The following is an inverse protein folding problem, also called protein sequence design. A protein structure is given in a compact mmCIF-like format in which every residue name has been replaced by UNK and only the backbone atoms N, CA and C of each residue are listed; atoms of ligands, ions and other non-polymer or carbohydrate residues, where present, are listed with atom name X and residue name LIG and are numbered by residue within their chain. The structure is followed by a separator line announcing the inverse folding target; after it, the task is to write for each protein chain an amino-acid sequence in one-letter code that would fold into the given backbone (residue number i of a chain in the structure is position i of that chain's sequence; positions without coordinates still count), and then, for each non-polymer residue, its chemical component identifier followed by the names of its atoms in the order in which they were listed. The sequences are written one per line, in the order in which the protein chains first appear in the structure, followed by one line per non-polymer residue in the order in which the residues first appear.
data_IF_550480276905
#
_entry.id   IF_550480276905
#
_cell.length_a   1.000
_cell.length_b   1.000
_cell.length_c   1.000
_cell.angle_alpha   90.00
_cell.angle_beta   90.00
_cell.angle_gamma   90.00
#
_symmetry.space_group_name_H-M   'P 1'
#
loop_
_entity.id
_entity.type
_entity.pdbx_description
1 polymer ?
#
# COMPACT_ATOMS: atom_id res chain seq x y z
N UNK A 1 0.80 13.80 5.53
CA UNK A 1 1.17 15.19 5.84
C UNK A 1 1.07 16.64 5.22
N UNK A 2 0.10 17.54 5.67
CA UNK A 2 -0.07 18.56 5.55
C UNK A 2 0.46 19.75 7.05
N UNK A 3 1.25 20.60 6.35
CA UNK A 3 1.84 21.41 7.79
C UNK A 3 2.18 20.71 8.76
N UNK A 4 2.68 19.84 9.38
CA UNK A 4 3.83 18.83 10.09
C UNK A 4 2.16 18.33 10.99
N UNK A 5 0.91 17.98 10.45
CA UNK A 5 0.22 17.15 11.25
C UNK A 5 0.04 16.03 10.52
N UNK A 6 -0.03 14.76 11.64
CA UNK A 6 0.24 13.48 11.27
C UNK A 6 -1.18 12.67 11.89
N UNK A 7 -1.51 11.80 11.78
CA UNK A 7 -2.47 10.86 11.80
C UNK A 7 -2.05 9.98 13.10
N UNK A 8 -1.06 10.31 13.53
CA UNK A 8 -0.07 9.28 14.92
C UNK A 8 -0.06 8.06 14.58
N UNK A 9 0.22 7.17 13.82
CA UNK A 9 0.44 5.73 13.33
C UNK A 9 -0.38 4.92 14.32
N UNK A 10 -1.74 5.32 14.88
CA UNK A 10 -2.82 4.46 14.97
C UNK A 10 -3.62 3.26 14.11
N UNK A 11 -3.87 2.51 14.67
CA UNK A 11 -4.24 1.06 14.24
C UNK A 11 -6.06 1.69 14.04
N UNK A 12 -6.86 2.63 12.93
CA UNK A 12 -7.82 3.28 13.05
C UNK A 12 -8.01 4.87 13.47
N UNK A 13 -6.82 5.50 12.69
CA UNK A 13 -7.05 6.79 12.67
C UNK A 13 -7.31 7.13 11.10
N UNK A 14 -8.58 8.25 11.05
CA UNK A 14 -8.67 8.88 10.41
C UNK A 14 -7.60 9.85 9.56
N UNK A 15 -7.35 9.66 7.89
CA UNK A 15 -6.45 10.17 7.67
C UNK A 15 -6.51 12.21 7.95
N UNK A 16 -5.76 12.74 7.77
CA UNK A 16 -5.83 14.30 8.19
C UNK A 16 -5.87 15.24 7.04
N UNK A 17 -5.59 14.42 5.96
CA UNK A 17 -5.84 15.13 5.02
C UNK A 17 -6.20 13.83 3.70
N UNK A 18 -7.18 14.55 2.76
CA UNK A 18 -8.35 13.75 1.29
C UNK A 18 -7.63 13.56 0.40
N UNK A 19 -7.49 12.20 -0.02
CA UNK A 19 -6.93 12.07 -1.45
C UNK A 19 -8.53 11.68 -1.87
N UNK A 20 -8.40 13.07 -3.49
CA UNK A 20 -8.80 12.32 -4.29
C UNK A 20 -8.75 11.95 -5.95
N UNK A 21 -9.21 11.35 -6.40
CA UNK A 21 -9.55 10.58 -8.23
C UNK A 21 -10.05 11.40 -8.72
N UNK A 22 -9.89 12.22 -9.25
CA UNK A 22 -10.51 13.65 -9.80
C UNK A 22 -11.56 13.89 -9.08
N UNK A 23 -13.14 14.20 -8.97
CA UNK A 23 -14.20 14.62 -8.33
C UNK A 23 -14.25 13.33 -7.30
N UNK A 24 -14.11 12.38 -6.95
CA UNK A 24 -14.06 11.41 -5.82
C UNK A 24 -13.14 11.17 -5.03
N UNK A 25 -13.60 11.59 -3.64
CA UNK A 25 -13.35 10.85 -2.55
C UNK A 25 -12.50 9.61 -2.30
N UNK A 26 -10.98 9.28 -2.28
CA UNK A 26 -10.47 8.07 -2.48
C UNK A 26 -9.87 7.74 -1.15
N UNK A 27 -10.17 8.53 0.30
CA UNK A 27 -9.87 8.57 1.66
C UNK A 27 -11.00 7.56 2.15
N UNK A 28 -10.48 6.27 3.06
CA UNK A 28 -11.12 5.79 3.70
C UNK A 28 -10.58 5.94 5.02
N UNK A 29 -11.67 5.35 6.03
CA UNK A 29 -10.18 5.42 7.85
C UNK A 29 -8.90 4.25 7.22
N UNK A 30 -8.26 5.05 8.25
CA UNK A 30 -6.46 3.77 8.76
C UNK A 30 -5.75 3.91 7.45
N UNK A 31 -5.68 4.48 5.86
CA UNK A 31 -4.94 4.34 5.07
C UNK A 31 -5.12 5.03 3.86
N UNK A 32 -4.63 5.97 3.03
CA UNK A 32 -5.00 6.86 2.14
C UNK A 32 -4.52 5.72 1.02
N UNK A 33 -5.11 5.14 -0.45
CA UNK A 33 -4.53 4.47 -1.15
C UNK A 33 -3.58 5.06 -1.72
N UNK A 34 -2.40 3.85 -2.12
CA UNK A 34 -1.60 4.50 -2.84
C UNK A 34 -2.12 4.52 -4.60
N UNK A 35 -1.67 5.79 -5.59
CA UNK A 35 -2.71 5.58 -7.09
C UNK A 35 -1.43 5.55 -7.55
N UNK A 36 -1.16 4.77 -8.42
CA UNK A 36 0.02 5.11 -9.41
C UNK A 36 -0.24 5.58 -10.22
N UNK A 37 0.42 6.72 -10.89
CA UNK A 37 0.38 7.96 -11.43
C UNK A 37 0.49 7.58 -13.14
N UNK A 38 -0.54 6.93 -13.66
CA UNK A 38 -0.60 6.70 -15.04
C UNK A 38 -1.50 7.80 -15.70
N UNK A 39 -1.45 8.29 -16.41
CA UNK A 39 -2.09 9.22 -16.77
C UNK A 39 -2.30 10.11 -16.62
N UNK A 40 -1.62 11.05 -16.02
CA UNK A 40 -2.29 12.07 -14.91
C UNK A 40 -2.14 13.89 -15.99
N UNK A 41 -2.93 14.20 -15.77
CA UNK A 41 -3.22 15.67 -15.92
C UNK A 41 -2.33 17.00 -15.34
N UNK A 42 -2.96 16.33 -13.78
CA UNK A 42 -2.04 17.29 -12.70
C UNK A 42 -2.42 16.58 -11.72
N UNK A 43 -1.56 17.43 -10.25
CA UNK A 43 -1.88 17.05 -8.72
C UNK A 43 -2.01 18.09 -8.26
N UNK A 44 -3.50 18.41 -7.87
CA UNK A 44 -3.36 19.57 -6.90
C UNK A 44 -3.69 19.72 -5.61
N UNK A 45 -2.77 19.95 -4.77
CA UNK A 45 -2.24 20.33 -3.35
C UNK A 45 -2.77 21.32 -2.57
N UNK A 46 -4.01 21.22 -2.01
CA UNK A 46 -4.80 21.99 -1.20
C UNK A 46 -4.21 22.14 0.44
N UNK A 47 -3.55 23.51 0.71
CA UNK A 47 -3.33 23.27 2.22
C UNK A 47 -4.17 24.23 2.64
N UNK A 48 -4.56 23.34 3.94
CA UNK A 48 -5.25 23.84 4.69
C UNK A 48 -6.78 23.54 4.93
N UNK A 49 -7.70 23.70 6.29
CA UNK A 49 -8.80 22.93 6.19
C UNK A 49 -9.79 23.52 4.96
N UNK A 50 -10.59 22.41 4.35
CA UNK A 50 -11.31 22.43 3.27
C UNK A 50 -12.57 21.66 3.38
N UNK A 51 -12.95 21.56 4.46
CA UNK A 51 -14.40 20.69 5.01
C UNK A 51 -15.53 20.97 4.63
N UNK A 52 -16.10 22.36 3.61
CA UNK A 52 -16.77 22.99 3.09
C UNK A 52 -17.22 22.23 1.68
N UNK A 53 -16.13 22.21 0.88
CA UNK A 53 -15.88 21.55 -0.57
C UNK A 53 -15.44 19.94 -0.46
N UNK A 54 -14.44 19.66 0.57
CA UNK A 54 -14.62 17.90 0.37
C UNK A 54 -14.55 17.47 1.52
N UNK A 55 -15.51 17.84 2.14
CA UNK A 55 -16.01 17.11 3.23
C UNK A 55 -15.13 16.02 4.50
N UNK A 56 -15.10 15.29 5.02
CA UNK A 56 -14.49 14.44 5.99
C UNK A 56 -13.01 14.42 5.60
N UNK A 57 -12.60 14.32 6.60
CA UNK A 57 -10.29 13.65 6.74
C UNK A 57 -9.80 14.93 5.55
N UNK A 58 -10.73 16.31 5.34
CA UNK A 58 -10.08 17.29 5.23
C UNK A 58 -9.37 18.71 5.71
N UNK A 59 -8.92 17.74 7.23
CA UNK A 59 -8.94 18.89 8.35
C UNK A 59 -7.80 19.82 7.88
N UNK A 60 -6.55 19.38 7.44
CA UNK A 60 -5.30 19.25 6.76
C UNK A 60 -4.90 20.00 5.91
N UNK A 61 -5.75 19.48 5.01
CA UNK A 61 -6.05 19.51 3.76
C UNK A 61 -6.46 18.86 2.12
N UNK A 62 -6.14 18.68 1.15
CA UNK A 62 -6.56 17.88 0.54
C UNK A 62 -5.85 17.59 -0.77
N UNK A 63 -5.08 16.52 -1.36
CA UNK A 63 -4.69 16.02 -2.58
C UNK A 63 -5.65 15.42 -3.27
N UNK A 64 -5.30 16.40 -4.87
CA UNK A 64 -6.40 15.76 -6.02
C UNK A 64 -5.36 15.64 -6.82
N UNK A 65 -5.69 13.92 -7.62
CA UNK A 65 -4.71 13.52 -8.22
C UNK A 65 -6.34 13.46 -9.83
N UNK A 66 -6.04 14.42 -10.75
CA UNK A 66 -6.44 14.61 -12.10
C UNK A 66 -6.08 13.68 -13.48
N UNK A 67 -6.78 12.64 -13.72
CA UNK A 67 -6.36 12.39 -14.76
C UNK A 67 -6.68 13.06 -15.88
N UNK A 68 -6.03 12.61 -16.97
CA UNK A 68 -6.10 13.07 -18.25
C UNK A 68 -8.10 12.44 -18.60
N UNK A 69 -8.45 13.53 -19.60
CA UNK A 69 -9.91 12.78 -20.12
C UNK A 69 -9.53 12.48 -21.23
N UNK A 70 -11.07 11.92 -21.85
CA UNK A 70 -10.62 11.34 -23.70
C UNK A 70 -10.97 12.82 -24.11
N UNK A 71 -10.20 12.64 -25.13
CA UNK A 71 -10.30 14.12 -26.15
C UNK A 71 -11.15 13.57 -27.49
N UNK A 72 -11.61 14.36 -27.86
CA UNK A 72 -12.96 13.99 -28.88
C UNK A 72 -12.62 14.84 -29.94
N UNK A 73 -11.38 15.77 -29.78
CA UNK A 73 -10.67 16.29 -30.87
C UNK A 73 -10.49 15.04 -32.72
N UNK A 74 -10.57 15.28 -33.38
CA UNK A 74 -9.88 14.81 -34.61
C UNK A 74 -10.56 13.20 -34.76
N UNK A 75 -9.74 12.29 -35.25
CA UNK A 75 -10.22 11.00 -35.82
C UNK A 75 -9.41 9.89 -35.56
N UNK A 76 -8.14 10.77 -35.06
CA UNK A 76 -6.70 9.78 -34.97
C UNK A 76 -6.60 8.90 -33.57
N UNK A 77 -6.30 7.77 -33.22
CA UNK A 77 -5.59 7.27 -32.09
C UNK A 77 -4.79 7.95 -31.84
N UNK A 78 -4.57 8.61 -30.52
CA UNK A 78 -3.44 9.13 -29.85
C UNK A 78 -3.10 8.14 -28.87
N UNK A 79 -1.73 8.49 -28.58
CA UNK A 79 -1.18 7.32 -26.90
C UNK A 79 0.22 7.29 -26.50
N UNK A 80 0.53 7.21 -25.34
CA UNK A 80 1.69 7.11 -25.21
C UNK A 80 2.37 5.77 -24.55
N UNK A 81 3.48 5.28 -24.18
CA UNK A 81 3.80 3.97 -23.58
C UNK A 81 5.30 4.68 -23.28
N UNK A 82 5.40 4.06 -22.04
CA UNK A 82 6.81 4.08 -21.29
C UNK A 82 7.16 2.77 -20.92
N UNK A 83 8.31 2.60 -20.30
CA UNK A 83 9.00 1.31 -20.41
C UNK A 83 10.56 1.59 -19.39
N UNK A 84 10.12 1.26 -18.03
CA UNK A 84 11.61 1.49 -17.36
C UNK A 84 11.83 0.67 -17.01
N UNK A 85 13.58 0.68 -16.42
CA UNK A 85 14.47 -0.26 -15.57
C UNK A 85 15.04 0.29 -14.60
N UNK A 86 14.95 -0.33 -13.48
CA UNK A 86 15.78 0.15 -12.31
C UNK A 86 16.49 -0.90 -11.52
N UNK A 87 17.02 -0.38 -10.88
CA UNK A 87 18.01 -1.39 -9.84
C UNK A 87 18.72 -0.52 -8.66
N UNK A 88 18.38 -1.36 -7.56
CA UNK A 88 18.80 -1.38 -6.23
C UNK A 88 20.24 -1.63 -5.86
N UNK A 89 20.80 -1.47 -5.42
CA UNK A 89 22.55 -1.79 -5.07
C UNK A 89 22.14 -3.24 -3.95
N UNK A 90 22.82 -3.98 -4.21
CA UNK A 90 22.35 -5.33 -3.23
C UNK A 90 20.88 -5.76 -3.66
N UNK A 91 20.25 -5.03 -3.91
CA UNK A 91 18.95 -5.99 -4.00
C UNK A 91 18.44 -5.92 -5.59
N UNK A 92 17.11 -6.30 -5.49
CA UNK A 92 16.32 -6.92 -7.58
C UNK A 92 16.53 -5.55 -8.07
N UNK A 93 15.90 -5.88 -8.86
CA UNK A 93 15.68 -4.99 -10.44
C UNK A 93 14.10 -4.77 -10.61
N UNK A 94 14.09 -3.07 -10.53
CA UNK A 94 12.46 -3.12 -10.76
C UNK A 94 12.46 -2.79 -12.31
N UNK A 95 11.28 -3.55 -12.65
CA UNK A 95 10.33 -2.63 -14.16
C UNK A 95 9.14 -2.19 -13.86
N UNK A 96 9.31 -0.95 -14.96
CA UNK A 96 7.95 -0.49 -14.92
C UNK A 96 7.44 -0.55 -16.47
N UNK A 97 6.11 -0.46 -16.83
CA UNK A 97 5.72 -0.33 -17.75
C UNK A 97 4.15 0.70 -18.08
N UNK A 98 3.87 0.98 -18.24
CA UNK A 98 2.66 2.00 -18.70
C UNK A 98 2.51 2.31 -20.27
N UNK A 99 0.92 2.22 -20.31
CA UNK A 99 0.44 2.65 -21.95
C UNK A 99 -0.26 3.02 -22.30
N UNK A 100 -1.20 4.08 -22.66
CA UNK A 100 -2.70 4.86 -23.03
C UNK A 100 -2.70 5.19 -24.24
N UNK A 101 -3.84 4.88 -24.37
CA UNK A 101 -4.29 5.28 -25.93
C UNK A 101 -6.07 5.91 -25.86
N UNK A 102 -5.84 6.86 -26.15
CA UNK A 102 -6.92 8.12 -26.57
C UNK A 102 -7.51 7.64 -28.17
N UNK A 103 -9.05 7.31 -27.86
CA UNK A 103 -9.55 6.87 -28.93
C UNK A 103 -11.36 7.90 -29.48
N UNK A 104 -10.95 8.66 -30.09
CA UNK A 104 -12.31 9.09 -31.22
C UNK A 104 -12.52 8.10 -31.35
N UNK A 105 -14.09 8.06 -31.18
CA UNK A 105 -15.23 7.02 -31.51
C UNK A 105 -15.93 8.22 -32.53
N UNK A 106 -16.21 9.07 -31.75
CA UNK A 106 -17.34 10.18 -33.28
C UNK A 106 -16.49 11.30 -32.63
N UNK A 107 -16.09 12.01 -34.04
CA UNK A 107 -15.87 13.49 -33.88
C UNK A 107 -16.22 14.47 -33.00
N UNK A 108 -16.08 14.98 -32.34
CA UNK A 108 -16.51 15.84 -31.29
C UNK A 108 -17.45 15.69 -29.99
N UNK A 109 -17.92 14.18 -30.22
CA UNK A 109 -19.27 13.60 -29.38
C UNK A 109 -18.66 12.70 -28.86
N UNK A 110 -17.63 11.66 -29.07
CA UNK A 110 -17.67 10.42 -28.25
C UNK A 110 -15.99 10.10 -28.47
N UNK A 111 -15.53 9.85 -27.37
CA UNK A 111 -14.40 9.72 -27.17
C UNK A 111 -13.90 8.43 -25.71
N UNK A 112 -13.36 7.51 -25.78
CA UNK A 112 -13.20 6.78 -24.99
C UNK A 112 -11.48 7.12 -24.64
N UNK A 113 -10.64 6.58 -23.88
CA UNK A 113 -9.49 6.78 -23.02
C UNK A 113 -9.10 5.22 -21.92
N UNK A 114 -8.22 4.82 -22.15
CA UNK A 114 -7.57 3.56 -21.60
C UNK A 114 -6.65 3.62 -20.96
N UNK A 115 -5.69 3.35 -20.08
CA UNK A 115 -4.64 3.47 -19.78
C UNK A 115 -4.38 1.98 -18.93
N UNK A 116 -3.27 1.04 -19.41
CA UNK A 116 -2.68 0.13 -18.38
C UNK A 116 -1.35 0.39 -18.06
N UNK A 117 -0.77 -0.26 -16.44
CA UNK A 117 0.33 -0.29 -16.04
C UNK A 117 0.69 -1.38 -15.21
N UNK A 118 1.76 -1.60 -15.17
CA UNK A 118 2.28 -2.50 -14.74
C UNK A 118 4.31 -1.90 -14.06
N UNK A 119 3.98 -2.32 -12.67
CA UNK A 119 5.52 -1.32 -11.83
C UNK A 119 5.87 -2.52 -10.96
N UNK A 120 7.08 -2.81 -10.83
CA UNK A 120 7.80 -3.67 -9.61
C UNK A 120 9.04 -2.67 -9.56
N UNK A 121 9.11 -2.18 -8.05
CA UNK A 121 10.44 -1.92 -7.49
C UNK A 121 10.56 -2.92 -6.64
N UNK A 122 12.05 -3.61 -7.48
CA UNK A 122 12.47 -4.69 -6.83
C UNK A 122 13.01 -4.55 -4.86
N UNK A 123 13.10 -5.79 -4.10
CA UNK A 123 13.42 -5.71 -3.00
C UNK A 123 14.58 -5.80 -2.84
N UNK A 124 15.35 -5.20 -1.15
CA UNK A 124 16.62 -5.50 -1.02
C UNK A 124 16.64 -6.14 0.62
N UNK A 125 15.90 -6.07 1.08
CA UNK A 125 16.06 -6.78 2.49
C UNK A 125 15.94 -7.92 2.37
N UNK A 126 17.28 -8.87 3.28
CA UNK A 126 17.21 -9.94 3.43
C UNK A 126 16.96 -10.62 4.70
N UNK A 127 15.70 -11.33 4.28
CA UNK A 127 15.31 -12.06 5.97
C UNK A 127 16.18 -13.42 5.84
N UNK A 128 17.37 -13.37 7.30
CA UNK A 128 18.21 -14.39 7.00
C UNK A 128 17.65 -15.44 8.20
N UNK A 129 18.39 -16.85 8.16
CA UNK A 129 18.19 -17.33 9.16
C UNK A 129 18.44 -16.47 10.93
N UNK A 130 17.77 -17.13 11.96
CA UNK A 130 18.01 -16.51 13.24
C UNK A 130 17.08 -17.47 14.22
N UNK A 131 17.22 -17.23 15.46
CA UNK A 131 16.88 -17.92 16.30
C UNK A 131 15.53 -16.58 16.93
N UNK A 132 14.29 -17.30 17.31
CA UNK A 132 13.36 -16.20 18.31
C UNK A 132 13.78 -15.66 19.29
N UNK A 133 13.67 -14.29 19.39
CA UNK A 133 13.78 -13.46 20.37
C UNK A 133 13.22 -13.98 22.08
N UNK A 134 11.68 -14.45 21.54
CA UNK A 134 11.03 -14.90 22.87
C UNK A 134 10.42 -16.07 22.02
N UNK A 135 10.01 -17.07 23.27
CA UNK A 135 9.12 -18.47 22.77
C UNK A 135 7.52 -18.61 23.79
N UNK A 136 6.54 -18.68 22.93
CA UNK A 136 5.36 -18.36 23.43
C UNK A 136 4.69 -18.90 24.60
N UNK A 137 5.34 -19.97 25.08
CA UNK A 137 5.53 -21.09 26.08
C UNK A 137 6.38 -21.12 27.39
N UNK A 138 7.34 -20.62 27.28
CA UNK A 138 8.39 -20.31 28.05
C UNK A 138 8.98 -18.78 28.61
N UNK A 139 8.82 -17.62 27.62
CA UNK A 139 9.01 -16.77 27.89
C UNK A 139 10.46 -16.50 27.78
N UNK A 140 11.78 -17.71 27.28
CA UNK A 140 13.01 -17.44 26.94
C UNK A 140 13.29 -17.33 25.78
N UNK A 141 14.14 -16.37 25.01
CA UNK A 141 14.16 -16.42 23.78
C UNK A 141 15.42 -17.55 23.29
N UNK A 142 15.45 -17.85 21.73
CA UNK A 142 16.73 -19.08 21.11
C UNK A 142 16.07 -19.98 21.11
N UNK A 143 14.97 -20.84 21.66
CA UNK A 143 14.21 -21.86 21.27
C UNK A 143 14.01 -22.62 20.14
N UNK A 144 13.47 -21.90 19.11
CA UNK A 144 12.96 -21.78 18.28
C UNK A 144 13.79 -21.28 16.72
N UNK A 145 13.90 -21.67 15.49
CA UNK A 145 14.24 -21.19 14.77
C UNK A 145 13.56 -20.84 13.59
N UNK A 146 13.76 -20.04 12.78
CA UNK A 146 13.17 -19.73 11.23
C UNK A 146 13.87 -20.82 10.11
N UNK A 147 15.36 -21.27 10.86
CA UNK A 147 15.72 -23.00 10.22
C UNK A 147 15.61 -23.53 11.11
N UNK A 148 14.70 -24.14 11.28
CA UNK A 148 14.73 -24.85 12.20
C UNK A 148 14.94 -26.51 11.36
N UNK A 149 16.27 -27.17 11.17
CA UNK A 149 15.98 -28.34 10.22
C UNK A 149 15.04 -29.11 10.74
N UNK A 150 14.60 -29.47 12.12
CA UNK A 150 13.22 -30.72 11.96
C UNK A 150 11.75 -29.65 11.78
N UNK A 151 11.50 -28.99 11.79
CA UNK A 151 10.40 -28.06 11.62
C UNK A 151 10.98 -27.06 11.06
N UNK A 152 11.28 -26.68 9.61
CA UNK A 152 11.77 -24.98 9.12
C UNK A 152 10.67 -24.39 8.36
N UNK A 153 10.76 -23.06 8.86
CA UNK A 153 10.03 -22.26 8.81
C UNK A 153 10.54 -21.47 7.29
N UNK A 154 11.13 -22.08 6.54
CA UNK A 154 12.23 -21.80 5.47
C UNK A 154 11.83 -20.78 4.54
N UNK A 155 10.18 -20.35 4.63
CA UNK A 155 9.90 -19.77 3.45
C UNK A 155 9.95 -17.94 4.12
N UNK A 156 10.64 -18.38 5.20
CA UNK A 156 10.67 -16.81 5.87
C UNK A 156 11.87 -16.16 5.57
N UNK A 157 12.90 -17.32 5.09
CA UNK A 157 14.31 -17.38 4.96
C UNK A 157 14.76 -16.51 3.36
N UNK A 158 14.32 -15.95 3.48
CA UNK A 158 13.92 -15.43 1.77
C UNK A 158 15.16 -13.75 1.46
N UNK A 159 16.02 -13.71 0.23
CA UNK A 159 16.45 -12.23 -0.21
C UNK A 159 15.62 -11.78 -1.13
N UNK A 160 16.06 -10.29 -0.78
CA UNK A 160 15.40 -9.18 -1.34
C UNK A 160 13.74 -8.75 -1.17
N UNK A 161 13.65 -9.21 0.59
CA UNK A 161 12.02 -8.94 0.79
C UNK A 161 12.11 -7.56 0.52
N UNK A 162 11.35 -6.80 0.83
CA UNK A 162 10.28 -5.24 1.18
C UNK A 162 9.79 -4.91 -0.76
N UNK A 163 9.73 -6.23 -1.51
CA UNK A 163 9.52 -5.78 -2.85
C UNK A 163 8.29 -5.01 -2.96
N UNK A 164 7.78 -4.39 -4.28
CA UNK A 164 6.39 -3.61 -4.19
C UNK A 164 6.07 -3.82 -5.49
N UNK A 165 4.87 -4.43 -6.05
CA UNK A 165 4.28 -4.94 -7.31
C UNK A 165 2.91 -3.77 -7.86
N UNK A 166 3.34 -3.25 -8.56
CA UNK A 166 1.47 -2.52 -8.89
C UNK A 166 1.49 -3.05 -10.37
N UNK A 167 -0.47 -3.18 -9.98
CA UNK A 167 -0.98 -3.53 -11.86
C UNK A 167 -1.91 -2.88 -11.47
N UNK A 168 -2.71 -2.15 -12.63
CA UNK A 168 -4.25 -1.72 -12.92
C UNK A 168 -4.36 -1.35 -14.17
N UNK A 169 -5.54 -0.82 -14.20
CA UNK A 169 -6.15 -0.21 -15.56
C UNK A 169 -7.20 0.84 -15.39
N UNK A 170 -7.20 1.39 -16.04
CA UNK A 170 -8.43 3.25 -15.80
C UNK A 170 -8.84 2.77 -17.69
N UNK A 171 -10.37 3.18 -17.25
CA UNK A 171 -10.97 3.31 -18.67
C UNK A 171 -11.70 4.12 -18.32
N UNK A 172 -11.80 5.19 -19.60
CA UNK A 172 -12.81 6.43 -19.26
C UNK A 172 -13.94 6.64 -20.20
N UNK A 173 -14.94 6.92 -20.67
CA UNK A 173 -15.84 7.18 -22.02
C UNK A 173 -16.21 8.56 -21.50
N UNK A 174 -16.02 9.81 -22.63
CA UNK A 174 -16.61 11.21 -22.25
C UNK A 174 -17.23 11.17 -23.71
N UNK A 175 -18.64 11.50 -23.43
CA UNK A 175 -20.11 11.40 -24.65
C UNK A 175 -20.30 13.20 -24.37
N UNK A 176 -20.25 13.70 -25.58
CA UNK A 176 -20.75 15.38 -25.37
C UNK A 176 -22.58 14.55 -25.68
N UNK A 177 -23.23 15.26 -24.99
CA UNK A 177 -24.79 14.97 -25.27
C UNK A 177 -25.35 16.14 -26.16
N UNK A 178 -24.94 17.28 -26.08
CA UNK A 178 -25.56 18.39 -26.77
C UNK A 178 -24.04 19.72 -26.25
N UNK A 179 -24.38 20.95 -27.48
CA UNK A 179 -23.27 21.63 -27.20
C UNK A 179 -23.27 22.22 -25.65
N UNK A 180 -24.34 22.24 -24.83
CA UNK A 180 -24.12 22.45 -23.70
C UNK A 180 -23.58 21.20 -22.42
N UNK A 181 -23.89 20.59 -23.03
CA UNK A 181 -23.99 19.44 -22.08
C UNK A 181 -23.19 18.23 -22.26
N UNK A 182 -21.91 17.65 -21.61
CA UNK A 182 -21.14 16.23 -21.25
C UNK A 182 -21.63 15.47 -20.39
N UNK A 183 -20.97 13.87 -20.59
CA UNK A 183 -20.74 13.22 -19.34
C UNK A 183 -19.85 12.45 -19.96
N UNK A 184 -19.27 12.34 -18.92
CA UNK A 184 -18.26 10.96 -18.65
C UNK A 184 -18.08 10.25 -17.69
N UNK A 185 -18.03 8.93 -17.73
CA UNK A 185 -17.70 7.74 -17.23
C UNK A 185 -16.74 7.19 -16.69
N UNK A 186 -15.60 6.81 -16.14
CA UNK A 186 -14.54 6.19 -15.72
C UNK A 186 -14.55 5.31 -14.65
N UNK A 187 -13.83 4.33 -14.90
CA UNK A 187 -13.53 3.34 -14.10
C UNK A 187 -12.38 2.79 -13.73
N UNK A 188 -11.61 2.61 -12.52
CA UNK A 188 -10.33 2.70 -12.61
C UNK A 188 -10.28 1.07 -11.36
N UNK A 189 -9.12 0.23 -11.60
CA UNK A 189 -8.78 -1.07 -11.12
C UNK A 189 -7.51 -1.20 -10.76
N UNK A 190 -7.21 -1.20 -9.45
CA UNK A 190 -5.33 -1.32 -9.21
C UNK A 190 -5.56 -2.38 -7.88
N UNK A 191 -4.19 -3.00 -7.76
CA UNK A 191 -3.88 -3.42 -7.11
C UNK A 191 -2.54 -3.79 -6.63
N UNK A 192 -2.05 -3.53 -5.07
CA UNK A 192 -0.82 -3.40 -5.40
C UNK A 192 -0.42 -4.65 -4.19
N UNK A 193 0.65 -5.37 -4.35
CA UNK A 193 1.21 -6.73 -3.28
C UNK A 193 3.32 -5.79 -2.94
N UNK A 194 2.82 -5.91 -1.68
CA UNK A 194 4.01 -5.73 -0.83
C UNK A 194 4.57 -6.85 -0.40
N UNK A 195 5.55 -7.98 -0.44
CA UNK A 195 5.87 -8.85 -0.03
C UNK A 195 7.01 -8.46 0.68
N UNK A 196 6.59 -8.09 2.45
CA UNK A 196 7.62 -7.74 3.74
C UNK A 196 7.33 -6.18 3.59
N UNK A 197 7.78 -6.03 4.97
CA UNK A 197 7.96 -4.00 5.09
C UNK A 197 9.64 -4.02 5.19
N UNK A 198 9.50 -2.42 5.51
CA UNK A 198 10.49 -1.39 4.98
C UNK A 198 11.35 -1.40 6.91
N UNK A 199 12.13 -2.80 7.45
CA UNK A 199 12.23 -2.45 8.93
C UNK A 199 13.21 -3.94 8.32
N UNK A 200 14.72 -3.62 9.26
CA UNK A 200 16.15 -4.05 9.28
C UNK A 200 16.52 -4.35 10.58
N UNK A 201 17.67 -4.80 11.07
CA UNK A 201 17.73 -5.06 12.59
C UNK A 201 19.99 -5.08 12.05
N UNK A 202 20.09 -3.65 12.45
CA UNK A 202 21.62 -3.42 12.54
C UNK A 202 22.31 -4.22 13.11
N UNK A 203 21.79 -4.74 14.18
CA UNK A 203 22.63 -5.98 15.02
C UNK A 203 22.81 -7.59 14.05
N UNK A 204 21.65 -7.85 13.63
CA UNK A 204 21.86 -9.11 12.33
C UNK A 204 22.95 -8.85 11.49
N UNK A 205 22.36 -7.55 10.95
CA UNK A 205 23.62 -7.18 9.69
C UNK A 205 22.75 -5.99 8.73
N UNK A 206 23.79 -5.68 7.76
CA UNK A 206 23.05 -4.65 6.49
C UNK A 206 22.06 -5.11 5.77
N UNK A 207 21.33 -4.39 6.06
CA UNK A 207 20.01 -5.05 5.63
C UNK A 207 19.57 -5.98 5.69
N UNK A 208 19.70 -6.70 6.80
CA UNK A 208 18.96 -8.18 6.87
C UNK A 208 18.47 -7.73 8.58
N UNK A 209 17.14 -9.00 8.50
CA UNK A 209 16.59 -9.34 9.74
C UNK A 209 15.90 -10.71 9.71
N UNK A 210 15.36 -10.92 10.67
CA UNK A 210 14.50 -12.34 10.87
C UNK A 210 13.33 -12.40 11.18
N UNK A 211 12.91 -12.91 10.35
CA UNK A 211 11.19 -13.43 10.08
C UNK A 211 11.13 -14.80 10.18
N UNK A 212 9.95 -14.49 11.09
CA UNK A 212 9.19 -15.65 11.62
C UNK A 212 7.59 -16.39 10.71
N UNK A 213 7.08 -15.61 10.33
CA UNK A 213 6.33 -15.74 9.65
C UNK A 213 6.43 -15.01 8.07
N UNK A 214 6.04 -15.45 7.04
CA UNK A 214 5.50 -14.59 5.62
C UNK A 214 5.16 -13.13 5.87
N UNK A 215 5.18 -12.11 5.36
CA UNK A 215 4.77 -11.06 5.72
C UNK A 215 4.41 -10.20 4.10
N UNK A 216 3.31 -9.68 4.44
CA UNK A 216 2.81 -9.25 2.61
C UNK A 216 1.82 -8.31 3.65
N UNK A 217 1.22 -7.38 2.48
CA UNK A 217 0.42 -6.61 1.88
C UNK A 217 -0.37 -6.69 0.99
N UNK A 218 -1.42 -6.25 0.49
CA UNK A 218 -2.43 -6.57 -0.90
C UNK A 218 -3.10 -5.04 -0.39
N UNK A 219 -3.47 -4.23 -1.15
CA UNK A 219 -4.49 -2.97 -1.44
C UNK A 219 -4.89 -3.15 -2.62
N UNK A 220 -6.45 -3.71 -2.75
CA UNK A 220 -7.18 -3.99 -4.31
C UNK A 220 -7.98 -2.56 -3.83
N UNK A 221 -8.13 -2.25 -4.77
CA UNK A 221 -9.17 -1.67 -5.69
C UNK A 221 -10.06 -1.13 -6.33
N UNK A 222 -11.03 -0.55 -6.38
CA UNK A 222 -11.78 -0.51 -7.47
C UNK A 222 -12.94 1.03 -7.74
N UNK A 223 -12.59 1.56 -8.17
CA UNK A 223 -13.26 3.09 -8.91
C UNK A 223 -14.16 3.31 -9.82
N UNK A 224 -15.54 3.18 -9.60
CA UNK A 224 -16.61 3.98 -11.25
C UNK A 224 -16.90 5.16 -10.47
N UNK A 225 -16.95 6.03 -11.39
CA UNK A 225 -17.42 7.36 -11.26
C UNK A 225 -18.29 8.15 -12.61
N UNK A 226 -19.35 8.62 -12.42
CA UNK A 226 -19.86 9.48 -13.29
C UNK A 226 -20.03 10.43 -13.14
N UNK A 227 -19.54 11.48 -14.18
CA UNK A 227 -19.71 13.13 -13.76
C UNK A 227 -19.93 13.81 -14.98
N UNK A 228 -21.38 14.39 -14.89
CA UNK A 228 -21.91 15.27 -16.03
C UNK A 228 -22.00 16.74 -15.74
N UNK A 229 -21.52 17.32 -16.57
CA UNK A 229 -21.21 18.51 -16.68
C UNK A 229 -22.36 19.32 -17.74
N UNK A 230 -22.66 20.78 -17.39
CA UNK A 230 -24.19 21.14 -18.07
C UNK A 230 -23.66 22.78 -18.10
N UNK A 231 -23.60 23.56 -18.98
CA UNK A 231 -23.56 24.86 -19.04
C UNK A 231 -24.91 25.56 -19.84
N UNK A 232 -25.40 26.37 -17.98
CA UNK A 232 -26.53 27.23 -18.24
C UNK A 232 -26.96 28.60 -18.87
N UNK A 233 -25.79 29.14 -19.26
CA UNK A 233 -25.81 30.10 -19.83
C UNK A 233 -25.74 31.39 -18.90
N UNK A 234 -26.11 30.81 -17.50
CA UNK A 234 -25.57 31.87 -16.55
C UNK A 234 -24.73 30.93 -15.29
N UNK A 235 -24.83 29.84 -15.48
CA UNK A 235 -23.96 29.25 -14.21
C UNK A 235 -23.52 27.90 -15.32
N UNK A 236 -22.13 27.23 -14.58
CA UNK A 236 -21.68 26.08 -15.37
C UNK A 236 -22.47 24.69 -13.83
N UNK A 237 -23.07 23.86 -14.18
CA UNK A 237 -23.32 22.66 -13.26
C UNK A 237 -22.40 21.42 -13.60
N UNK A 238 -21.86 21.57 -12.29
CA UNK A 238 -21.31 19.55 -12.04
C UNK A 238 -22.06 18.94 -11.41
N UNK A 239 -22.54 17.77 -12.12
CA UNK A 239 -22.98 16.62 -11.07
C UNK A 239 -22.07 15.29 -10.91
N UNK A 240 -21.28 15.29 -9.96
CA UNK A 240 -20.77 13.76 -9.79
C UNK A 240 -20.96 12.86 -8.91
N UNK A 241 -21.23 11.60 -9.36
CA UNK A 241 -21.58 10.71 -8.57
C UNK A 241 -20.45 9.24 -8.52
N UNK A 242 -20.13 8.39 -7.79
CA UNK A 242 -19.29 7.79 -7.45
C UNK A 242 -19.44 6.23 -6.71
N UNK A 243 -18.87 4.80 -7.00
CA UNK A 243 -19.02 4.04 -6.12
C UNK A 243 -17.47 3.31 -6.17
N UNK A 244 -17.10 3.77 -4.90
CA UNK A 244 -15.70 2.72 -4.35
C UNK A 244 -15.97 1.67 -3.55
N UNK A 245 -15.32 0.83 -4.07
CA UNK A 245 -14.72 -0.30 -2.94
C UNK A 245 -12.85 -0.51 -2.96
N UNK A 246 -12.91 -1.28 -1.75
CA UNK A 246 -10.78 -1.33 -1.09
C UNK A 246 -10.92 -2.04 -0.48
N UNK A 247 -9.97 -2.87 -0.53
CA UNK A 247 -10.11 -4.39 0.12
C UNK A 247 -8.36 -4.07 0.57
N UNK A 248 -8.12 -4.32 2.03
CA UNK A 248 -6.73 -3.88 2.60
C UNK A 248 -6.45 -5.28 3.63
N UNK A 249 -5.18 -6.50 2.99
CA UNK A 249 -5.09 -7.67 3.69
C UNK A 249 -3.46 -7.21 3.92
N UNK A 250 -2.91 -7.51 5.20
CA UNK A 250 -1.57 -7.36 5.56
C UNK A 250 -1.20 -8.10 6.64
N UNK A 251 0.03 -8.87 6.97
CA UNK A 251 0.40 -10.03 7.83
C UNK A 251 1.89 -9.29 7.92
N UNK A 252 1.89 -8.91 9.58
CA UNK A 252 3.02 -8.33 10.19
C UNK A 252 3.86 -9.22 11.06
N UNK A 253 4.70 -9.84 11.36
CA UNK A 253 5.74 -10.23 11.91
C UNK A 253 6.02 -9.68 13.07
N UNK A 254 5.31 -9.72 14.30
CA UNK A 254 5.67 -8.88 15.73
C UNK A 254 6.64 -9.70 16.37
N UNK A 255 7.25 -10.70 16.35
CA UNK A 255 8.48 -10.81 17.46
C UNK A 255 9.21 -10.11 17.43
N UNK A 256 10.06 -9.51 16.62
CA UNK A 256 11.52 -8.66 16.59
C UNK A 256 10.48 -7.44 17.70
N UNK A 257 9.30 -7.39 17.73
CA UNK A 257 8.99 -5.69 18.32
C UNK A 257 8.38 -6.14 19.54
N UNK A 258 8.04 -7.28 19.63
CA UNK A 258 7.60 -7.87 20.88
C UNK A 258 8.98 -8.14 21.92
N UNK A 259 9.99 -8.49 21.41
CA UNK A 259 11.34 -8.47 21.95
C UNK A 259 12.08 -7.66 22.56
N UNK A 260 11.44 -6.33 21.97
CA UNK A 260 11.80 -5.01 21.90
C UNK A 260 11.39 -4.24 23.53
N UNK A 261 10.03 -4.39 23.64
CA UNK A 261 9.42 -4.55 24.73
C UNK A 261 9.27 -5.33 25.68
N UNK A 262 9.54 -6.56 25.45
CA UNK A 262 10.02 -7.17 26.84
C UNK A 262 11.10 -6.75 27.37
N UNK A 263 12.24 -6.55 26.86
CA UNK A 263 13.44 -6.23 26.89
C UNK A 263 13.72 -4.76 27.85
N UNK A 264 12.77 -3.76 27.42
CA UNK A 264 12.58 -2.35 27.90
C UNK A 264 11.53 -2.49 29.26
N UNK A 265 10.76 -3.99 29.65
CA UNK A 265 9.67 -3.47 30.66
C UNK A 265 10.22 -4.48 31.76
N UNK A 266 11.46 -5.85 31.77
CA UNK A 266 11.60 -6.73 32.68
C UNK A 266 12.44 -7.32 32.60
N UNK A 267 13.61 -6.82 33.74
CA UNK A 267 14.20 -7.59 34.35
C UNK A 267 13.48 -8.25 35.10
N UNK A 268 12.40 -9.53 34.75
CA UNK A 268 12.22 -10.34 36.34
C UNK A 268 12.89 -11.39 37.13
N UNK A 269 14.02 -10.77 37.81
CA UNK A 269 14.88 -11.62 38.26
C UNK A 269 14.03 -12.94 39.15
N UNK A 270 14.04 -13.87 38.18
CA UNK A 270 13.87 -15.39 38.54
C UNK A 270 15.24 -15.85 38.95
N UNK A 271 15.47 -15.59 40.55
CA UNK A 271 16.29 -16.25 41.30
C UNK A 271 16.11 -17.37 41.30
N UNK A 272 16.44 -18.56 40.43
CA UNK A 272 16.22 -19.89 40.90
C UNK A 272 17.59 -20.70 41.66
N UNK A 273 17.82 -20.58 42.67
CA UNK A 273 18.84 -21.16 43.28
C UNK A 273 18.53 -22.88 43.53
N UNK A 274 19.14 -23.51 42.59
CA UNK A 274 19.82 -24.90 42.50
C UNK A 274 20.89 -25.75 43.35
N UNK A 275 19.78 -25.53 44.74
CA UNK A 275 20.46 -26.88 45.68
C UNK A 275 20.07 -27.96 45.32
N UNK A 276 20.85 -28.50 44.42
CA UNK A 276 21.29 -29.89 44.04
C UNK A 276 21.61 -30.75 45.53
N UNK A 277 20.39 -30.99 46.28
CA UNK A 277 20.66 -32.26 47.22
C UNK A 277 20.06 -33.80 46.97
N UNK A 278 21.18 -33.98 46.77
CA UNK A 278 20.94 -36.03 45.65
C UNK A 278 20.56 -36.44 46.70
N UNK A 279 19.10 -37.16 46.64
CA UNK A 279 19.14 -38.51 47.34
C UNK A 279 17.90 -39.29 46.69
N UNK A 280 18.75 -40.28 45.85
CA UNK A 280 18.19 -41.44 45.83
C UNK A 280 18.00 -42.50 47.19
N UNK A 281 16.56 -42.25 47.11
CA UNK A 281 15.83 -43.81 48.37
C UNK A 281 15.76 -45.18 46.98
N UNK A 282 16.41 -45.81 47.19
CA UNK A 282 15.98 -46.98 46.64
C UNK A 282 16.42 -48.36 47.34
N UNK A 283 15.79 -48.81 48.27
CA UNK A 283 16.63 -50.02 48.90
C UNK A 283 16.01 -51.22 48.19
N UNK A 284 16.99 -52.14 48.05
CA UNK A 284 16.83 -53.75 48.08
C UNK A 284 18.52 -54.37 48.32
N UNK A 285 18.55 -55.35 49.05
CA UNK A 285 18.93 -56.69 49.75
C UNK A 285 20.79 -56.15 49.63
N UNK A 286 21.56 -56.64 50.69
CA UNK A 286 21.58 -57.54 51.77
C UNK A 286 22.10 -56.72 53.16
#
# INVERSE_FOLDING_TARGET
MFRGVSDGGGFLVDPTAAIYLDEQAMSMTSMAPDIYPVDIARIEALSGPQSTLFGASSQTGTVRVVTNKPDMEGTEITGNMAIGVSGVSKGENGFDFDATANIPIIEDKLAARVSIFSAEDGGFIDSVAGMTVVDEYTGLGGLVSNYDPINPHTDTVEDDINGVEWWGRRAAVKWQISDDWAATVTHNHQEIEANGFNDFDPMVGDLETVKFYDEYRTDEWKNTSLVIEGDLGFAELTIAGSYYDRETVYQHDTQTYSAYFMYTLGYYAGVCDLSIRNRSSGSTNQ
#
